data_IF_979908737358
#
_entry.id   IF_979908737358
#
_cell.length_a   1.000
_cell.length_b   1.000
_cell.length_c   1.000
_cell.angle_alpha   90.00
_cell.angle_beta   90.00
_cell.angle_gamma   90.00
#
_symmetry.space_group_name_H-M   'P 1'
#
loop_
_entity.id
_entity.type
_entity.pdbx_description
1 polymer ?
#
# COMPACT_ATOMS: atom_id res chain seq x y z
N UNK A 1 -9.15 -11.10 9.44
CA UNK A 1 -10.25 -11.44 8.41
C UNK A 1 -10.42 -11.91 7.17
N UNK A 2 -10.68 -13.34 7.47
CA UNK A 2 -10.57 -14.32 6.14
C UNK A 2 -11.95 -14.23 5.22
N UNK A 3 -11.25 -14.20 4.10
CA UNK A 3 -12.41 -13.95 2.85
C UNK A 3 -12.13 -15.44 2.52
N UNK A 4 -13.16 -16.22 2.98
CA UNK A 4 -13.33 -17.67 2.62
C UNK A 4 -14.59 -17.55 1.20
N UNK A 5 -14.61 -18.11 -0.04
CA UNK A 5 -15.62 -18.74 -0.34
C UNK A 5 -16.33 -18.27 -1.08
N UNK A 6 -16.56 -18.35 -2.20
CA UNK A 6 -17.46 -18.01 -3.31
C UNK A 6 -17.64 -16.20 -3.32
N UNK A 7 -16.46 -15.76 -4.60
CA UNK A 7 -16.72 -14.33 -4.46
C UNK A 7 -17.53 -14.06 -5.77
N UNK A 8 -18.94 -13.80 -5.25
CA UNK A 8 -19.77 -13.49 -6.04
C UNK A 8 -19.02 -11.35 -6.34
N UNK A 9 -19.14 -11.17 -7.45
CA UNK A 9 -18.22 -9.96 -7.91
C UNK A 9 -18.41 -8.36 -6.91
N UNK A 10 -17.65 -8.22 -6.06
CA UNK A 10 -18.04 -7.56 -5.39
C UNK A 10 -18.81 -5.97 -6.04
N UNK A 11 -20.01 -5.88 -5.31
CA UNK A 11 -20.65 -4.68 -6.16
C UNK A 11 -20.40 -3.24 -6.12
N UNK A 12 -20.48 -2.16 -6.54
CA UNK A 12 -19.70 -0.62 -6.72
C UNK A 12 -19.90 -0.14 -5.53
N UNK A 13 -20.65 -0.79 -4.95
CA UNK A 13 -21.32 -0.07 -3.10
C UNK A 13 -20.41 -0.69 -1.88
N UNK A 14 -20.41 -1.79 -2.88
CA UNK A 14 -19.33 -2.66 -1.74
C UNK A 14 -17.65 -2.22 -1.79
N UNK A 15 -17.69 -1.61 -3.12
CA UNK A 15 -16.03 -1.54 -3.07
C UNK A 15 -16.23 0.05 -2.43
N UNK A 16 -17.42 1.07 -2.91
CA UNK A 16 -17.16 2.26 -2.49
C UNK A 16 -17.04 2.01 -0.47
N UNK A 17 -17.79 1.20 0.10
CA UNK A 17 -17.50 1.14 1.23
C UNK A 17 -16.20 0.97 1.97
N UNK A 18 -15.62 -0.30 1.18
CA UNK A 18 -14.22 -0.80 1.83
C UNK A 18 -13.22 0.28 1.19
N UNK A 19 -13.60 0.93 0.11
CA UNK A 19 -12.48 2.18 -0.14
C UNK A 19 -12.86 3.41 0.96
N UNK A 20 -14.16 3.52 1.74
CA UNK A 20 -14.04 4.32 2.64
C UNK A 20 -13.13 4.05 3.63
N UNK A 21 -13.55 2.86 4.51
CA UNK A 21 -12.75 1.78 5.71
C UNK A 21 -11.45 2.34 5.72
N UNK A 22 -10.99 2.57 4.47
CA UNK A 22 -9.00 2.01 4.35
C UNK A 22 -8.80 3.68 4.37
N UNK A 23 -9.51 4.41 3.09
CA UNK A 23 -9.07 5.79 4.10
C UNK A 23 -9.00 6.23 4.96
N UNK A 24 -10.49 6.10 6.13
CA UNK A 24 -10.67 6.10 7.03
C UNK A 24 -9.22 5.58 8.26
N UNK A 25 -9.07 4.81 8.15
CA UNK A 25 -7.60 3.73 8.76
C UNK A 25 -6.24 4.42 8.04
N UNK A 26 -6.19 4.67 6.67
CA UNK A 26 -4.87 5.40 6.68
C UNK A 26 -4.97 6.73 7.19
N UNK A 27 -5.62 7.56 7.22
CA UNK A 27 -5.75 9.16 7.73
C UNK A 27 -5.67 8.52 9.08
N UNK A 28 -6.11 7.96 10.01
CA UNK A 28 -6.51 7.85 11.38
C UNK A 28 -4.71 7.68 11.65
N UNK A 29 -3.85 6.70 10.72
CA UNK A 29 -3.02 5.50 11.08
C UNK A 29 -2.01 7.24 11.07
N UNK A 30 -2.10 7.73 9.83
CA UNK A 30 -1.50 9.00 9.33
C UNK A 30 -1.00 9.71 10.15
N UNK A 31 -2.37 10.59 10.99
CA UNK A 31 -2.24 11.61 11.83
C UNK A 31 -2.00 11.20 13.12
N UNK A 32 -1.90 9.58 13.25
CA UNK A 32 -1.28 9.37 15.22
C UNK A 32 0.07 9.12 14.52
N UNK A 33 0.56 9.04 13.43
CA UNK A 33 2.35 8.39 13.46
C UNK A 33 2.93 10.28 13.37
N UNK A 34 2.12 10.97 12.33
CA UNK A 34 2.37 12.35 12.78
C UNK A 34 2.20 13.07 14.00
N UNK A 35 1.15 12.97 14.59
CA UNK A 35 1.25 13.66 16.30
C UNK A 35 2.43 12.95 17.09
N UNK A 36 2.36 11.77 16.96
CA UNK A 36 4.03 11.02 17.29
C UNK A 36 5.01 11.10 17.00
N UNK A 37 5.62 11.91 15.89
CA UNK A 37 6.48 12.44 15.22
C UNK A 37 6.81 14.03 16.02
N UNK A 38 5.85 14.51 15.99
CA UNK A 38 5.55 16.35 16.43
C UNK A 38 6.26 16.14 17.73
N UNK A 39 5.31 15.41 18.65
CA UNK A 39 6.25 15.40 20.14
C UNK A 39 7.21 14.99 20.55
N UNK A 40 7.47 13.41 19.65
CA UNK A 40 8.96 12.82 20.03
C UNK A 40 9.96 12.36 19.20
N UNK A 41 9.57 12.61 17.86
CA UNK A 41 11.09 12.27 17.14
C UNK A 41 12.35 12.92 17.48
N UNK A 42 12.64 13.94 18.50
CA UNK A 42 14.23 14.21 18.84
C UNK A 42 14.53 12.73 19.92
N UNK A 43 13.40 12.28 20.80
CA UNK A 43 13.41 11.22 22.10
C UNK A 43 13.95 9.92 20.85
N UNK A 44 13.31 9.84 19.77
CA UNK A 44 12.11 8.44 18.74
C UNK A 44 14.54 8.40 18.47
N UNK A 45 14.85 9.40 17.64
CA UNK A 45 15.81 9.66 16.69
C UNK A 45 17.16 9.29 17.90
N UNK A 46 17.57 9.52 19.23
CA UNK A 46 18.43 9.65 20.09
C UNK A 46 18.30 8.42 20.87
N UNK A 47 17.11 7.78 20.70
CA UNK A 47 17.04 6.23 21.57
C UNK A 47 17.34 5.26 20.36
N UNK A 48 17.02 5.61 18.92
CA UNK A 48 17.10 4.46 18.05
C UNK A 48 18.71 4.10 17.43
N UNK A 49 19.18 5.40 17.20
CA UNK A 49 21.00 5.82 17.20
C UNK A 49 21.55 5.05 18.22
N UNK A 50 21.70 4.98 19.61
CA UNK A 50 21.69 4.42 20.68
C UNK A 50 21.92 2.85 21.02
N UNK A 51 20.81 2.17 20.05
CA UNK A 51 20.73 1.12 19.91
C UNK A 51 21.58 0.34 19.34
N UNK A 52 22.30 -0.66 19.69
CA UNK A 52 22.55 -2.39 18.66
C UNK A 52 21.73 -2.36 17.81
N UNK A 53 22.48 -3.14 16.75
CA UNK A 53 21.71 -3.93 15.55
C UNK A 53 20.85 -4.76 15.57
N UNK A 54 21.09 -5.97 17.09
CA UNK A 54 20.32 -6.55 17.41
C UNK A 54 19.25 -6.30 18.51
N UNK A 55 19.49 -5.28 19.36
CA UNK A 55 18.10 -4.55 19.91
C UNK A 55 17.37 -3.83 18.84
N UNK A 56 17.71 -3.51 17.53
CA UNK A 56 16.65 -2.61 16.63
C UNK A 56 16.46 -3.88 15.97
N UNK A 57 16.95 -4.91 15.62
CA UNK A 57 16.07 -6.38 15.43
C UNK A 57 15.34 -6.82 16.08
N UNK A 58 15.65 -6.91 17.41
CA UNK A 58 14.26 -7.57 18.26
C UNK A 58 12.95 -6.68 18.87
N UNK A 59 13.51 -4.93 18.95
CA UNK A 59 12.46 -4.33 18.84
C UNK A 59 11.22 -4.35 17.45
N UNK A 60 11.85 -4.35 16.22
CA UNK A 60 10.98 -4.55 15.35
C UNK A 60 10.35 -5.83 14.86
N UNK A 61 11.11 -7.23 15.80
CA UNK A 61 10.13 -8.52 15.53
C UNK A 61 9.14 -8.42 16.70
N UNK A 62 9.57 -7.30 17.72
CA UNK A 62 8.16 -6.95 18.82
C UNK A 62 7.08 -6.56 18.27
N UNK A 63 7.41 -5.69 17.63
CA UNK A 63 6.50 -4.76 16.95
C UNK A 63 5.48 -5.31 15.66
N UNK A 64 6.71 -6.38 14.69
CA UNK A 64 5.86 -6.62 13.87
C UNK A 64 6.95 -8.41 13.72
N UNK A 65 5.95 -9.30 14.53
CA UNK A 65 6.67 -10.42 14.30
C UNK A 65 7.14 -11.70 13.56
N UNK A 66 6.33 -10.89 12.25
CA UNK A 66 5.98 -11.79 10.94
C UNK A 66 6.84 -10.72 10.03
N UNK A 67 7.76 -10.06 10.21
CA UNK A 67 8.74 -9.48 9.34
C UNK A 67 9.33 -10.18 8.32
N UNK A 68 9.42 -9.54 7.03
CA UNK A 68 10.85 -11.10 5.96
C UNK A 68 11.97 -10.26 6.79
N UNK A 69 12.63 -10.90 6.50
CA UNK A 69 14.34 -10.92 6.91
C UNK A 69 14.56 -10.07 6.35
N UNK A 70 14.72 -10.70 4.71
CA UNK A 70 16.02 -9.91 3.57
C UNK A 70 15.10 -8.71 3.11
N UNK A 71 16.27 -7.94 2.56
CA UNK A 71 15.88 -6.93 1.37
C UNK A 71 15.37 -7.91 -0.13
N UNK A 72 14.27 -6.86 -0.68
CA UNK A 72 13.64 -7.88 -2.15
C UNK A 72 12.94 -8.98 -1.48
N UNK A 73 11.76 -9.19 -0.52
CA UNK A 73 11.40 -10.48 -0.01
C UNK A 73 10.55 -10.99 -1.24
N UNK A 74 9.83 -10.16 -1.93
CA UNK A 74 9.20 -10.66 -2.98
C UNK A 74 9.86 -11.59 -3.66
N UNK A 75 11.27 -11.19 -4.34
CA UNK A 75 12.17 -12.21 -4.92
C UNK A 75 12.81 -13.09 -4.26
N UNK A 76 12.61 -12.98 -3.00
CA UNK A 76 13.35 -14.87 -2.21
C UNK A 76 11.63 -15.53 -2.20
N UNK A 77 10.45 -14.49 -1.99
CA UNK A 77 9.48 -15.40 -2.04
C UNK A 77 9.05 -15.99 -3.16
N UNK A 78 9.54 -15.55 -4.45
CA UNK A 78 9.07 -15.94 -5.91
C UNK A 78 10.25 -17.22 -6.24
N UNK A 79 11.76 -17.53 -5.55
CA UNK A 79 12.49 -18.14 -6.21
C UNK A 79 12.43 -19.66 -5.28
N UNK A 80 11.20 -19.44 -4.05
CA UNK A 80 11.18 -20.33 -3.44
C UNK A 80 9.60 -21.05 -3.06
N UNK A 81 9.05 -20.23 -3.98
CA UNK A 81 7.71 -20.80 -3.76
C UNK A 81 7.04 -20.89 -5.80
N UNK A 82 6.73 -22.67 -5.62
CA UNK A 82 6.67 -23.27 -7.20
C UNK A 82 4.92 -21.91 -7.69
N UNK A 83 5.39 -22.12 -8.73
CA UNK A 83 3.75 -21.13 -9.85
C UNK A 83 2.37 -21.25 -9.28
N UNK A 84 2.12 -22.74 -9.11
CA UNK A 84 1.01 -23.58 -8.85
C UNK A 84 0.97 -22.74 -7.45
N UNK A 85 1.51 -22.95 -6.72
CA UNK A 85 1.24 -22.57 -4.80
C UNK A 85 1.20 -21.19 -4.69
N UNK A 86 1.86 -20.58 -5.83
CA UNK A 86 2.01 -18.65 -5.56
C UNK A 86 0.10 -18.27 -5.72
N UNK A 87 -0.01 -19.24 -7.07
CA UNK A 87 -1.64 -18.76 -7.40
C UNK A 87 -2.90 -18.81 -6.76
N UNK A 88 -2.69 -19.92 -6.04
CA UNK A 88 -3.97 -20.36 -5.11
C UNK A 88 -4.00 -19.48 -3.70
N UNK A 89 -2.61 -20.13 -3.14
CA UNK A 89 -2.71 -19.19 -1.78
C UNK A 89 -0.89 -19.05 -1.13
N UNK A 90 -0.94 -18.36 -1.78
CA UNK A 90 0.95 -17.73 -1.49
C UNK A 90 1.05 -17.72 0.22
N UNK A 91 2.06 -18.81 0.68
CA UNK A 91 2.37 -19.03 2.01
C UNK A 91 2.94 -17.37 2.45
N UNK A 92 3.64 -16.27 1.12
CA UNK A 92 4.27 -15.27 1.15
C UNK A 92 4.11 -13.66 1.24
N UNK A 93 2.37 -14.20 1.21
CA UNK A 93 1.81 -12.72 0.48
C UNK A 93 2.06 -11.68 1.03
N UNK A 94 2.65 -11.08 2.81
CA UNK A 94 3.65 -10.09 2.94
C UNK A 94 4.48 -9.48 2.63
N UNK A 95 5.05 -10.56 2.04
CA UNK A 95 6.64 -10.17 1.33
C UNK A 95 6.51 -9.46 -0.31
N UNK A 96 4.89 -10.28 -0.75
CA UNK A 96 4.82 -9.15 -1.58
C UNK A 96 3.86 -7.80 -1.63
N UNK A 97 3.18 -7.26 -0.41
CA UNK A 97 2.76 -6.32 -0.39
C UNK A 97 3.70 -5.28 0.43
N UNK A 98 4.35 -6.22 1.02
CA UNK A 98 5.32 -4.97 1.37
C UNK A 98 6.78 -5.13 1.63
N UNK A 99 7.51 -5.28 0.21
CA UNK A 99 8.79 -5.74 -0.06
C UNK A 99 9.89 -4.93 0.61
N UNK A 100 9.43 -3.38 0.63
CA UNK A 100 10.27 -2.51 1.41
C UNK A 100 10.44 -2.67 3.07
N UNK A 101 9.15 -3.32 3.61
CA UNK A 101 9.17 -3.51 4.94
C UNK A 101 10.26 -4.79 5.73
N UNK A 102 11.68 -4.71 5.53
CA UNK A 102 12.15 -6.00 5.92
C UNK A 102 13.13 -5.63 6.97
N UNK A 103 13.32 -6.73 7.62
CA UNK A 103 14.18 -6.59 8.72
C UNK A 103 15.53 -6.07 8.56
N UNK A 104 16.11 -6.63 7.10
CA UNK A 104 17.82 -6.09 6.75
C UNK A 104 17.89 -4.83 6.78
N UNK A 105 17.09 -4.26 5.90
CA UNK A 105 16.88 -3.04 5.95
C UNK A 105 16.21 -1.91 6.89
N UNK A 106 15.78 -1.99 7.69
CA UNK A 106 15.15 -1.59 8.94
C UNK A 106 15.93 -1.81 10.23
N UNK A 107 16.53 -2.84 10.57
CA UNK A 107 17.43 -2.82 11.30
C UNK A 107 18.58 -1.35 11.15
N UNK A 108 18.66 -1.05 10.37
CA UNK A 108 20.06 -0.08 9.68
C UNK A 108 19.86 1.20 10.43
N UNK A 109 20.42 1.65 11.42
CA UNK A 109 20.74 3.11 12.07
C UNK A 109 19.39 4.11 11.87
N UNK A 110 19.70 4.55 10.19
CA UNK A 110 18.93 5.72 10.05
C UNK A 110 17.58 5.13 9.01
N UNK A 111 17.74 3.87 8.69
CA UNK A 111 16.30 3.65 7.45
C UNK A 111 14.66 3.57 8.35
N UNK A 112 14.79 3.25 9.83
CA UNK A 112 13.90 3.44 10.08
C UNK A 112 13.11 4.67 10.45
N UNK A 113 14.29 5.95 10.68
CA UNK A 113 14.45 7.00 11.23
C UNK A 113 13.48 7.89 9.74
N UNK A 114 14.51 7.49 9.02
CA UNK A 114 13.58 8.02 7.29
C UNK A 114 12.21 7.82 7.04
N UNK A 115 12.30 6.42 7.50
CA UNK A 115 10.98 5.62 6.68
C UNK A 115 9.68 6.47 7.38
N UNK A 116 10.33 6.95 9.16
CA UNK A 116 9.03 6.95 9.95
C UNK A 116 8.80 8.67 9.39
N UNK A 117 10.12 9.10 9.55
CA UNK A 117 9.62 11.09 8.91
C UNK A 117 8.97 11.17 7.18
N UNK A 118 9.46 10.21 6.48
CA UNK A 118 8.90 10.25 5.14
C UNK A 118 7.45 10.40 5.47
N UNK A 119 7.05 8.93 5.89
CA UNK A 119 5.89 8.54 6.36
C UNK A 119 4.72 9.43 6.75
N UNK A 120 5.37 10.32 8.21
CA UNK A 120 4.32 11.03 8.67
C UNK A 120 4.83 12.64 8.65
N UNK A 121 5.33 13.18 7.61
CA UNK A 121 5.47 14.60 6.97
C UNK A 121 5.36 14.75 5.99
N UNK A 122 4.34 13.64 5.31
CA UNK A 122 4.19 13.87 3.82
C UNK A 122 2.62 12.89 3.52
N UNK A 123 2.23 14.15 2.69
CA UNK A 123 0.45 13.18 2.94
C UNK A 123 0.86 11.95 2.40
N UNK A 124 -0.57 10.85 2.57
CA UNK A 124 -0.54 9.58 1.72
C UNK A 124 -0.35 10.06 0.30
N UNK A 125 -0.70 10.57 -0.02
CA UNK A 125 -1.08 10.90 -1.55
C UNK A 125 0.29 10.58 -2.32
N UNK A 126 1.13 11.47 -1.83
CA UNK A 126 2.72 11.16 -2.08
C UNK A 126 3.30 10.22 -2.66
N UNK A 127 3.34 9.14 -1.64
CA UNK A 127 3.32 7.25 -1.77
C UNK A 127 2.84 6.59 -3.04
N UNK A 128 1.13 7.04 -3.37
CA UNK A 128 0.54 6.51 -3.57
C UNK A 128 0.68 5.78 -4.91
N UNK A 129 1.62 5.85 -6.09
CA UNK A 129 2.71 5.44 -6.76
C UNK A 129 3.25 4.34 -6.74
N UNK A 130 4.19 5.16 -5.88
CA UNK A 130 5.00 3.98 -5.25
C UNK A 130 4.88 2.73 -4.08
N UNK A 131 3.67 2.88 -3.67
CA UNK A 131 3.47 1.78 -2.91
C UNK A 131 2.39 1.16 -4.15
N UNK A 132 1.88 1.03 -5.09
CA UNK A 132 1.42 0.50 -6.67
C UNK A 132 2.01 -0.40 -6.70
N UNK A 133 3.68 0.06 -7.60
CA UNK A 133 4.29 0.20 -7.93
C UNK A 133 5.46 -0.99 -6.78
N UNK A 134 5.25 -1.21 -5.81
CA UNK A 134 5.81 -1.79 -4.71
C UNK A 134 5.49 -3.11 -5.35
N UNK A 135 4.35 -3.30 -4.97
CA UNK A 135 3.31 -4.86 -5.23
C UNK A 135 3.42 -5.51 -6.37
N UNK A 136 3.97 -4.75 -7.34
CA UNK A 136 4.11 -4.96 -9.22
C UNK A 136 4.44 -6.60 -9.16
N UNK A 137 5.53 -6.99 -8.60
CA UNK A 137 5.83 -8.48 -8.58
C UNK A 137 4.92 -9.00 -8.20
N UNK A 138 4.36 -9.26 -6.87
CA UNK A 138 3.11 -9.76 -6.44
C UNK A 138 1.90 -10.25 -7.39
N UNK A 139 1.88 -8.69 -8.40
CA UNK A 139 0.56 -9.09 -9.34
C UNK A 139 1.13 -10.02 -10.44
N UNK A 140 2.09 -9.28 -11.24
CA UNK A 140 2.75 -10.02 -11.95
C UNK A 140 2.85 -11.49 -12.09
N UNK A 141 3.19 -12.11 -10.94
CA UNK A 141 3.23 -13.29 -10.04
C UNK A 141 2.08 -13.92 -10.04
N UNK A 142 1.10 -13.39 -9.98
CA UNK A 142 -0.37 -13.83 -9.49
C UNK A 142 -0.49 -14.22 -7.91
N UNK A 143 0.54 -13.56 -6.74
CA UNK A 143 0.76 -14.10 -5.61
C UNK A 143 -0.32 -12.89 -4.79
N UNK A 144 -0.26 -12.04 -5.52
CA UNK A 144 -1.36 -10.95 -5.03
C UNK A 144 -2.56 -11.36 -5.88
N UNK A 145 -3.67 -11.09 -5.58
CA UNK A 145 -4.99 -11.49 -6.84
C UNK A 145 -5.22 -9.94 -7.03
N UNK A 146 -5.15 -9.83 -8.01
CA UNK A 146 -5.43 -8.56 -8.36
C UNK A 146 -7.19 -9.32 -8.94
N UNK A 147 -8.23 -8.40 -8.51
CA UNK A 147 -9.76 -8.37 -8.59
C UNK A 147 -9.89 -8.49 -10.55
N UNK A 148 -8.86 -8.84 -11.39
CA UNK A 148 -8.93 -7.76 -12.70
C UNK A 148 -10.01 -8.71 -13.60
N UNK A 149 -10.69 -9.61 -13.43
CA UNK A 149 -11.37 -10.41 -13.96
C UNK A 149 -12.89 -10.22 -14.05
N UNK A 150 -13.32 -8.72 -13.67
CA UNK A 150 -14.49 -8.40 -13.30
C UNK A 150 -15.12 -7.48 -14.76
N UNK A 151 -16.62 -7.90 -14.86
CA UNK A 151 -17.00 -7.06 -16.07
C UNK A 151 -17.44 -5.41 -15.71
N UNK A 152 -17.06 -5.62 -14.50
CA UNK A 152 -17.25 -4.01 -13.41
C UNK A 152 -16.16 -3.50 -13.65
N UNK A 153 -15.73 -3.05 -14.95
CA UNK A 153 -14.31 -2.98 -15.76
C UNK A 153 -13.88 -1.00 -15.52
N UNK A 154 -14.94 -0.61 -14.93
CA UNK A 154 -15.19 0.81 -14.60
C UNK A 154 -15.23 1.47 -13.21
N UNK A 155 -14.71 1.29 -12.24
CA UNK A 155 -14.29 1.68 -11.23
C UNK A 155 -13.06 2.27 -11.14
N UNK A 156 -12.31 3.45 -10.98
CA UNK A 156 -11.58 4.38 -10.62
C UNK A 156 -11.33 4.61 -9.05
N UNK A 157 -10.12 4.53 -8.25
CA UNK A 157 -10.06 5.08 -6.73
C UNK A 157 -8.85 5.92 -7.23
N UNK A 158 -9.13 7.24 -6.53
CA UNK A 158 -8.57 8.55 -6.49
C UNK A 158 -7.56 8.46 -5.72
N UNK A 159 -6.43 8.24 -5.59
CA UNK A 159 -5.57 8.31 -4.44
C UNK A 159 -4.39 9.32 -4.60
N UNK A 160 -4.77 10.25 -5.50
CA UNK A 160 -3.99 11.59 -5.57
C UNK A 160 -4.91 12.81 -4.65
N UNK A 161 -5.84 12.54 -4.10
CA UNK A 161 -6.29 13.62 -3.06
C UNK A 161 -5.67 13.77 -1.71
N UNK A 162 -5.69 15.20 -1.47
CA UNK A 162 -4.63 15.45 -0.34
C UNK A 162 -5.59 15.60 0.91
N UNK A 163 -6.72 15.10 1.14
CA UNK A 163 -7.45 15.26 2.27
C UNK A 163 -8.41 13.48 2.15
N UNK A 164 -9.04 13.45 3.28
CA UNK A 164 -9.46 12.44 3.40
C UNK A 164 -11.06 12.51 2.60
N UNK A 165 -11.91 13.24 1.61
CA UNK A 165 -12.61 13.28 1.27
C UNK A 165 -12.26 13.19 -0.28
N UNK A 166 -11.07 13.66 -0.33
CA UNK A 166 -11.11 13.42 -1.74
C UNK A 166 -10.07 11.77 -2.04
N UNK A 167 -9.36 11.85 -1.17
CA UNK A 167 -8.55 10.31 -1.42
C UNK A 167 -9.18 9.33 -1.19
N UNK A 168 -9.15 8.01 -1.97
CA UNK A 168 -9.87 7.06 -2.31
C UNK A 168 -11.67 6.96 -2.70
N UNK A 169 -11.31 8.19 -3.34
CA UNK A 169 -12.62 8.25 -3.66
C UNK A 169 -13.08 8.03 -5.38
N UNK A 170 -14.43 6.85 -5.24
CA UNK A 170 -14.70 5.55 -6.34
C UNK A 170 -15.57 6.57 -7.02
N UNK A 171 -14.74 6.86 -8.22
CA UNK A 171 -15.52 7.36 -9.45
C UNK A 171 -15.70 5.98 -10.77
N UNK A 172 -16.62 6.32 -11.58
CA UNK A 172 -17.42 5.65 -12.64
C UNK A 172 -15.62 6.19 -13.63
N UNK A 173 -15.32 5.06 -14.47
CA UNK A 173 -14.70 5.58 -15.48
C UNK A 173 -15.52 5.36 -17.07
N UNK A 174 -15.93 6.44 -17.45
CA UNK A 174 -16.68 6.47 -18.24
C UNK A 174 -15.25 6.53 -19.68
N UNK A 175 -15.24 5.43 -20.18
CA UNK A 175 -14.52 5.40 -21.86
C UNK A 175 -15.05 6.99 -22.22
N UNK A 176 -13.97 8.04 -22.53
CA UNK A 176 -14.16 9.16 -23.35
C UNK A 176 -14.48 8.71 -24.96
N UNK A 177 -15.98 8.71 -24.87
CA UNK A 177 -16.66 8.71 -26.31
C UNK A 177 -15.25 8.90 -27.17
N UNK A 178 -14.93 8.23 -28.03
CA UNK A 178 -14.45 8.17 -29.27
C UNK A 178 -13.53 9.51 -29.53
N UNK A 179 -12.30 9.77 -30.28
CA UNK A 179 -11.60 10.64 -31.19
C UNK A 179 -12.75 10.92 -31.98
N UNK A 180 -13.19 11.82 -32.13
CA UNK A 180 -14.03 12.54 -33.45
C UNK A 180 -12.37 13.29 -34.10
N UNK A 181 -12.87 12.48 -35.35
CA UNK A 181 -11.72 12.91 -36.44
C UNK A 181 -11.99 14.62 -36.34
N UNK A 182 -11.63 15.71 -35.77
CA UNK A 182 -10.85 16.91 -35.83
C UNK A 182 -10.84 17.49 -34.55
N UNK A 183 -9.17 17.92 -33.99
CA UNK A 183 -8.98 17.79 -32.86
C UNK A 183 -9.52 19.55 -32.36
N UNK A 184 -10.29 19.47 -31.33
CA UNK A 184 -10.63 20.50 -30.52
C UNK A 184 -10.81 19.92 -29.03
N UNK A 185 -10.57 20.20 -28.20
CA UNK A 185 -10.69 20.07 -26.84
C UNK A 185 -11.45 21.08 -25.80
N UNK A 186 -12.73 20.56 -25.81
CA UNK A 186 -13.32 21.96 -24.74
C UNK A 186 -13.80 21.28 -23.82
N UNK A 187 -13.12 21.56 -22.67
CA UNK A 187 -13.28 21.07 -21.06
C UNK A 187 -15.17 21.78 -20.23
N UNK A 188 -15.97 20.96 -20.70
CA UNK A 188 -17.43 21.41 -19.80
C UNK A 188 -17.34 21.42 -18.85
N UNK A 189 -16.96 22.36 -17.91
CA UNK A 189 -17.06 22.04 -16.02
C UNK A 189 -19.26 22.08 -16.02
N UNK A 190 -19.73 21.11 -15.66
CA UNK A 190 -20.77 21.32 -14.79
C UNK A 190 -21.56 22.46 -13.85
N UNK A 191 -22.22 22.99 -13.63
CA UNK A 191 -22.80 23.30 -13.05
C UNK A 191 -23.69 22.60 -12.18
#
# INVERSE_FOLDING_TARGET
MGINGNLRDPTPETVTNLAQDRVTSIFDNYETLQAILERHEALIRQRWTKKKPEQRKKQLLEAWPRMSKNHRPDFVAYKKEPEYARQHRTKYRQAYLWPHINLEDLSQASTVLRFLNSRGRHSPATFSVIDQESVRTGLKTKAIRCISGLKIIHLYIDLLGESRQEYGQVSEYEPSAKKTAKGTFQMRQKH
#
